data_IF_673588395161
#
_entry.id   IF_673588395161
#
_cell.length_a   1.000
_cell.length_b   1.000
_cell.length_c   1.000
_cell.angle_alpha   90.00
_cell.angle_beta   90.00
_cell.angle_gamma   90.00
#
_symmetry.space_group_name_H-M   'P 1'
#
loop_
_entity.id
_entity.type
_entity.pdbx_description
1 polymer ?
#
# COMPACT_ATOMS: atom_id res chain seq x y z
N UNK A 1 5.71 -9.96 -16.62
CA UNK A 1 5.20 -10.46 -17.17
C UNK A 1 4.37 -11.69 -15.59
N UNK A 2 5.17 -12.62 -14.97
CA UNK A 2 4.89 -13.18 -13.88
C UNK A 2 4.18 -12.25 -13.12
N UNK A 3 4.84 -11.32 -12.32
CA UNK A 3 4.51 -10.29 -12.02
C UNK A 3 3.66 -9.69 -11.56
N UNK A 4 3.06 -9.36 -12.68
CA UNK A 4 1.56 -8.21 -12.54
C UNK A 4 0.76 -9.39 -13.06
N UNK A 5 0.38 -10.43 -13.55
CA UNK A 5 -0.43 -12.02 -13.64
C UNK A 5 -0.74 -12.26 -12.23
N UNK A 6 0.25 -12.50 -11.27
CA UNK A 6 0.17 -12.63 -10.34
C UNK A 6 -0.76 -11.77 -8.85
N UNK A 7 -0.53 -9.97 -9.38
CA UNK A 7 -0.80 -9.37 -8.35
C UNK A 7 -2.39 -9.23 -9.21
N UNK A 8 -2.64 -9.31 -10.27
CA UNK A 8 -3.98 -9.18 -10.58
C UNK A 8 -4.92 -10.40 -10.48
N UNK A 9 -4.49 -11.69 -10.17
CA UNK A 9 -4.91 -12.93 -9.82
C UNK A 9 -5.52 -12.39 -8.49
N UNK A 10 -4.99 -11.52 -7.62
CA UNK A 10 -5.18 -11.22 -6.17
C UNK A 10 -6.05 -10.07 -6.33
N UNK A 11 -7.18 -9.57 -6.60
CA UNK A 11 -8.12 -8.59 -6.90
C UNK A 11 -9.12 -9.21 -6.37
N UNK A 12 -8.81 -9.95 -4.91
CA UNK A 12 -9.83 -10.44 -3.53
C UNK A 12 -10.80 -8.90 -3.83
N UNK A 13 -11.85 -9.31 -3.91
CA UNK A 13 -12.84 -7.58 -3.93
C UNK A 13 -12.97 -6.94 -2.41
N UNK A 14 -11.52 -7.19 -1.86
CA UNK A 14 -11.94 -6.55 -0.43
C UNK A 14 -11.90 -4.75 -0.93
N UNK A 15 -13.02 -4.24 -0.99
CA UNK A 15 -12.91 -2.74 -0.80
C UNK A 15 -12.06 -1.92 0.36
N UNK A 16 -10.89 -2.07 0.68
CA UNK A 16 -10.29 -1.26 1.51
C UNK A 16 -10.09 0.46 1.39
N UNK A 17 -11.38 1.21 1.88
CA UNK A 17 -10.52 2.70 2.51
C UNK A 17 -10.89 2.86 3.96
N UNK A 18 -9.65 3.29 4.55
CA UNK A 18 -9.78 4.05 5.77
C UNK A 18 -10.71 4.57 6.80
N UNK A 19 -11.06 4.04 7.54
CA UNK A 19 -11.98 4.79 8.55
C UNK A 19 -11.26 6.28 8.71
N UNK A 20 -11.39 7.28 8.57
CA UNK A 20 -10.96 8.73 9.53
C UNK A 20 -12.11 8.70 10.68
N UNK A 21 -11.16 8.72 12.09
CA UNK A 21 -12.36 9.23 13.29
C UNK A 21 -11.54 10.66 13.38
N UNK A 22 -12.29 11.69 13.70
CA UNK A 22 -11.70 12.64 14.71
C UNK A 22 -12.52 14.41 14.53
N UNK A 23 -13.57 14.30 15.05
CA UNK A 23 -14.37 15.42 15.42
C UNK A 23 -13.46 15.99 16.49
N UNK A 24 -13.33 17.63 16.09
CA UNK A 24 -13.19 18.48 17.34
C UNK A 24 -13.54 19.80 16.92
N UNK A 25 -14.27 20.16 18.34
CA UNK A 25 -15.46 20.89 18.44
C UNK A 25 -14.71 22.95 18.05
N UNK A 26 -16.07 23.58 17.67
CA UNK A 26 -15.97 24.42 17.67
C UNK A 26 -15.26 25.92 18.45
N UNK A 27 -14.35 26.74 17.68
CA UNK A 27 -14.66 28.09 18.26
C UNK A 27 -14.12 29.17 17.41
N UNK A 28 -15.12 30.51 17.29
CA UNK A 28 -15.26 31.16 16.32
C UNK A 28 -14.17 31.90 17.16
N UNK A 29 -13.12 32.61 15.67
CA UNK A 29 -12.78 33.99 15.82
C UNK A 29 -13.08 35.03 14.30
N UNK A 30 -13.15 35.96 14.86
CA UNK A 30 -13.40 36.55 13.34
C UNK A 30 -12.50 37.51 12.45
N UNK A 31 -12.76 37.34 11.17
CA UNK A 31 -12.76 37.94 9.64
C UNK A 31 -11.16 38.85 9.91
N UNK A 32 -10.64 38.38 8.91
CA UNK A 32 -9.92 39.75 8.09
C UNK A 32 -9.86 39.40 6.75
N UNK A 33 -10.49 40.09 5.76
CA UNK A 33 -10.56 40.02 4.41
C UNK A 33 -9.25 40.55 3.18
N UNK A 34 -8.82 39.99 2.64
CA UNK A 34 -7.97 40.15 1.51
C UNK A 34 -8.03 38.71 0.46
N UNK A 35 -8.27 39.49 -0.41
CA UNK A 35 -8.72 38.91 -1.81
C UNK A 35 -8.03 38.14 -2.72
N UNK A 36 -8.81 37.34 -3.25
CA UNK A 36 -8.64 36.77 -4.47
C UNK A 36 -8.31 36.45 -5.52
N UNK A 37 -7.46 35.61 -5.59
CA UNK A 37 -6.66 34.96 -6.99
C UNK A 37 -6.57 33.34 -6.82
N UNK A 38 -7.51 32.59 -8.15
CA UNK A 38 -7.55 31.88 -8.76
C UNK A 38 -7.14 30.34 -8.40
N UNK A 39 -8.73 29.82 -7.71
CA UNK A 39 -8.26 27.96 -7.72
C UNK A 39 -9.65 27.88 -8.35
N UNK A 40 -9.11 27.70 -9.98
CA UNK A 40 -10.09 27.25 -10.72
C UNK A 40 -9.24 25.95 -11.29
N UNK A 41 -9.27 24.80 -10.89
CA UNK A 41 -9.27 23.27 -11.13
C UNK A 41 -9.36 22.35 -10.42
N UNK A 42 -10.97 22.41 -9.64
CA UNK A 42 -11.48 20.74 -9.16
C UNK A 42 -12.66 20.81 -9.86
N UNK A 43 -11.86 19.87 -11.04
CA UNK A 43 -13.35 19.27 -11.92
C UNK A 43 -13.86 18.46 -10.61
N UNK A 44 -15.50 18.61 -10.76
CA UNK A 44 -15.70 17.88 -10.11
C UNK A 44 -16.53 16.73 -11.43
N UNK A 45 -15.88 15.61 -10.93
CA UNK A 45 -16.38 14.85 -12.57
C UNK A 45 -17.46 13.94 -11.34
N UNK A 46 -18.86 14.52 -12.07
CA UNK A 46 -20.09 13.76 -11.46
C UNK A 46 -19.74 12.23 -12.08
N UNK A 47 -19.70 11.41 -11.18
CA UNK A 47 -19.49 9.98 -11.60
C UNK A 47 -20.56 9.04 -12.25
N UNK A 48 -21.23 9.32 -13.79
CA UNK A 48 -21.73 9.14 -13.77
C UNK A 48 -22.01 6.95 -13.76
N UNK A 49 -22.76 6.75 -12.69
CA UNK A 49 -22.37 5.47 -13.41
C UNK A 49 -22.61 4.64 -14.11
N UNK A 50 -21.86 3.76 -14.62
CA UNK A 50 -22.36 3.29 -16.04
C UNK A 50 -23.35 2.26 -16.12
N UNK A 51 -24.48 2.25 -16.69
CA UNK A 51 -25.33 1.50 -16.21
C UNK A 51 -25.20 -0.19 -17.31
N UNK A 52 -25.05 -0.98 -16.88
CA UNK A 52 -24.20 -2.07 -18.01
C UNK A 52 -25.89 -3.19 -18.14
N UNK A 53 -25.90 -3.98 -20.01
CA UNK A 53 -26.72 -4.49 -20.06
C UNK A 53 -27.29 -5.43 -19.21
N UNK A 54 -28.30 -6.31 -19.52
CA UNK A 54 -28.75 -7.47 -18.43
C UNK A 54 -27.68 -8.40 -18.61
N UNK A 55 -27.24 -8.55 -19.80
CA UNK A 55 -26.13 -9.72 -20.59
C UNK A 55 -24.76 -9.36 -19.69
N UNK A 56 -24.48 -8.61 -19.18
CA UNK A 56 -22.95 -8.15 -18.30
C UNK A 56 -23.32 -9.16 -17.30
N UNK A 57 -24.01 -9.44 -16.97
CA UNK A 57 -24.24 -10.13 -15.37
C UNK A 57 -25.04 -11.33 -15.48
N UNK A 58 -24.56 -12.08 -14.51
CA UNK A 58 -25.22 -13.67 -14.49
C UNK A 58 -26.58 -14.11 -14.55
N UNK A 59 -27.50 -12.92 -14.30
CA UNK A 59 -29.33 -12.85 -14.31
C UNK A 59 -29.29 -13.41 -15.63
N UNK A 60 -29.97 -15.17 -15.67
CA UNK A 60 -30.72 -15.33 -16.57
C UNK A 60 -29.75 -15.94 -17.48
N UNK A 61 -28.50 -16.21 -17.78
CA UNK A 61 -27.35 -16.78 -18.46
C UNK A 61 -27.80 -18.25 -17.93
N UNK A 62 -26.99 -19.06 -19.65
CA UNK A 62 -27.52 -20.56 -19.02
C UNK A 62 -25.80 -21.05 -18.80
N UNK A 63 -24.95 -21.14 -17.94
CA UNK A 63 -23.71 -21.34 -17.51
C UNK A 63 -23.17 -22.59 -18.72
N UNK A 64 -23.84 -23.39 -19.17
CA UNK A 64 -23.56 -24.87 -19.21
C UNK A 64 -22.55 -24.13 -21.28
N UNK A 65 -23.30 -22.98 -21.86
CA UNK A 65 -23.24 -22.50 -22.51
C UNK A 65 -21.86 -21.96 -22.88
N UNK A 66 -21.38 -21.68 -21.85
CA UNK A 66 -19.95 -20.71 -21.33
C UNK A 66 -18.70 -21.65 -20.70
N UNK A 67 -18.88 -22.66 -19.89
CA UNK A 67 -18.34 -22.96 -19.02
C UNK A 67 -18.74 -24.76 -18.56
N UNK A 68 -17.44 -25.46 -18.98
CA UNK A 68 -17.79 -26.96 -18.42
C UNK A 68 -16.75 -26.90 -17.55
N UNK A 69 -17.20 -27.41 -16.55
CA UNK A 69 -16.52 -28.22 -14.81
C UNK A 69 -16.00 -29.61 -15.17
N UNK A 70 -14.74 -29.23 -14.80
CA UNK A 70 -13.53 -30.30 -14.56
C UNK A 70 -13.87 -30.55 -12.91
N UNK A 71 -12.68 -31.15 -12.96
CA UNK A 71 -12.65 -31.58 -11.35
C UNK A 71 -12.20 -30.18 -10.10
N UNK A 72 -13.24 -29.96 -9.34
CA UNK A 72 -13.25 -28.88 -8.50
C UNK A 72 -13.52 -29.48 -7.02
N UNK A 73 -13.42 -30.72 -6.61
CA UNK A 73 -13.32 -31.40 -5.61
C UNK A 73 -12.26 -32.02 -4.83
N UNK A 74 -11.49 -31.84 -3.57
CA UNK A 74 -9.84 -32.66 -3.51
C UNK A 74 -9.33 -32.63 -4.89
N UNK A 75 -8.58 -30.98 -5.48
CA UNK A 75 -7.67 -30.38 -5.71
C UNK A 75 -6.87 -30.33 -4.76
N UNK A 76 -5.79 -30.73 -5.09
CA UNK A 76 -4.45 -30.63 -4.37
C UNK A 76 -4.03 -29.60 -4.56
N UNK A 77 -3.78 -28.66 -3.14
CA UNK A 77 -3.08 -27.66 -3.19
C UNK A 77 -1.80 -27.10 -2.25
N UNK A 78 -0.99 -26.66 -2.43
CA UNK A 78 0.84 -26.85 -1.77
C UNK A 78 0.28 -24.77 -1.40
N UNK A 79 0.48 -24.94 -0.09
CA UNK A 79 0.93 -23.30 0.73
C UNK A 79 2.18 -23.48 1.75
N UNK A 80 2.25 -22.21 1.68
CA UNK A 80 3.26 -22.07 3.33
C UNK A 80 2.83 -22.12 4.18
N UNK A 81 3.63 -22.65 4.82
CA UNK A 81 3.34 -22.63 6.24
C UNK A 81 3.31 -21.53 6.88
N UNK A 82 2.74 -20.91 7.58
CA UNK A 82 2.52 -19.91 8.50
C UNK A 82 3.45 -20.55 9.81
N UNK A 83 4.74 -19.72 9.84
CA UNK A 83 5.73 -19.94 10.73
C UNK A 83 6.24 -18.59 10.88
N UNK A 84 6.30 -18.46 12.57
CA UNK A 84 7.42 -17.38 13.07
C UNK A 84 8.45 -17.82 13.74
N UNK A 85 9.20 -17.65 14.01
CA UNK A 85 10.96 -17.72 14.77
C UNK A 85 11.32 -16.70 15.70
N UNK A 86 11.64 -17.28 16.48
CA UNK A 86 12.41 -16.53 17.30
C UNK A 86 13.46 -15.44 16.40
N UNK A 87 13.84 -15.68 15.74
CA UNK A 87 15.03 -15.07 14.78
C UNK A 87 14.16 -13.97 13.69
N UNK A 88 13.18 -14.00 13.59
CA UNK A 88 12.12 -13.07 12.55
C UNK A 88 11.60 -12.20 13.69
N UNK A 89 11.05 -12.68 14.76
CA UNK A 89 10.99 -11.49 16.09
C UNK A 89 12.33 -10.79 16.60
N UNK A 90 13.24 -11.38 16.73
CA UNK A 90 14.63 -10.29 17.24
C UNK A 90 14.60 -9.58 15.55
N UNK A 91 15.05 -9.84 14.26
CA UNK A 91 15.05 -8.64 13.13
C UNK A 91 14.26 -7.75 13.41
N UNK A 92 12.85 -8.32 13.73
CA UNK A 92 12.06 -7.38 13.62
C UNK A 92 12.03 -5.98 14.66
N UNK A 93 12.17 -6.47 15.99
CA UNK A 93 12.58 -5.63 17.21
C UNK A 93 14.27 -4.69 16.80
N UNK A 94 14.92 -5.58 15.83
CA UNK A 94 15.91 -4.82 15.81
C UNK A 94 15.89 -3.82 14.81
N UNK A 95 15.36 -3.98 13.55
CA UNK A 95 15.05 -2.94 12.67
C UNK A 95 13.89 -2.13 13.38
N UNK A 96 12.78 -2.14 13.95
CA UNK A 96 12.13 -0.72 15.05
C UNK A 96 13.58 -0.02 16.36
N UNK A 97 14.35 -1.20 16.41
CA UNK A 97 15.37 -0.13 17.35
C UNK A 97 16.36 0.45 16.44
N UNK A 98 16.39 -0.04 15.24
CA UNK A 98 17.77 0.60 14.11
C UNK A 98 16.51 2.22 13.86
N UNK A 99 15.61 1.76 13.57
CA UNK A 99 14.96 2.67 13.01
C UNK A 99 14.42 4.53 14.64
N UNK A 100 14.54 3.84 15.60
CA UNK A 100 14.28 4.73 16.52
C UNK A 100 15.72 5.23 17.47
N UNK A 101 16.62 5.47 16.68
CA UNK A 101 18.10 6.04 18.26
C UNK A 101 17.59 7.07 18.75
N UNK A 102 18.21 6.98 19.74
CA UNK A 102 18.24 8.10 20.82
C UNK A 102 18.62 9.18 20.42
N UNK A 103 18.53 10.64 20.19
CA UNK A 103 19.08 11.98 20.26
C UNK A 103 19.09 12.77 21.42
N UNK A 104 20.45 12.99 21.22
CA UNK A 104 20.70 13.63 22.49
C UNK A 104 21.54 15.00 21.85
N UNK A 105 20.79 16.47 22.02
CA UNK A 105 21.88 17.30 21.73
C UNK A 105 23.07 17.79 22.66
N UNK A 106 24.31 17.74 21.67
CA UNK A 106 25.43 18.00 22.25
C UNK A 106 26.22 19.14 21.87
N UNK A 107 26.66 19.97 23.00
CA UNK A 107 27.47 21.02 22.83
C UNK A 107 29.33 20.69 22.56
N UNK A 108 29.20 20.28 21.38
CA UNK A 108 30.56 19.79 20.44
C UNK A 108 30.56 20.27 19.30
N UNK A 109 32.17 20.54 18.86
CA UNK A 109 31.83 20.76 17.35
C UNK A 109 31.08 19.26 16.61
N UNK A 110 30.92 19.78 15.56
CA UNK A 110 30.13 18.57 14.11
C UNK A 110 31.19 17.77 14.04
N UNK A 111 30.63 16.29 13.70
CA UNK A 111 31.60 15.07 13.25
C UNK A 111 30.84 14.21 12.20
N UNK A 112 31.74 13.71 11.97
CA UNK A 112 30.91 12.28 11.33
C UNK A 112 30.12 11.20 12.12
N UNK A 113 29.45 10.93 11.72
CA UNK A 113 28.15 10.63 12.14
C UNK A 113 27.06 11.19 13.37
N UNK A 114 27.24 12.38 13.26
CA UNK A 114 26.27 13.14 13.74
C UNK A 114 25.10 13.99 13.02
N UNK A 115 23.83 13.73 13.60
CA UNK A 115 22.50 14.41 13.52
C UNK A 115 22.82 15.95 13.72
N UNK A 116 22.60 16.87 12.78
CA UNK A 116 22.14 18.42 12.93
C UNK A 116 21.63 18.92 12.05
N UNK A 117 20.97 19.65 12.93
CA UNK A 117 19.85 21.00 12.35
C UNK A 117 20.83 22.21 11.86
N UNK A 118 20.89 22.29 10.42
CA UNK A 118 21.16 23.00 9.53
C UNK A 118 19.88 24.37 8.72
N UNK A 119 20.21 25.44 8.75
CA UNK A 119 19.84 26.36 8.10
C UNK A 119 20.46 26.64 6.95
N UNK A 120 20.27 26.43 5.56
CA UNK A 120 21.63 26.64 4.38
C UNK A 120 20.31 27.37 3.66
N UNK A 121 21.41 28.37 2.82
CA UNK A 121 21.00 29.03 1.48
C UNK A 121 21.61 28.70 0.41
N UNK A 122 21.03 28.47 -0.76
CA UNK A 122 21.50 27.84 -1.83
C UNK A 122 22.10 29.55 -2.72
N UNK A 123 23.39 29.46 -3.66
CA UNK A 123 23.39 30.24 -4.60
C UNK A 123 24.11 29.97 -5.97
N UNK A 124 23.30 30.45 -6.63
CA UNK A 124 23.91 30.17 -8.34
C UNK A 124 24.39 31.51 -8.47
N UNK A 125 25.93 32.12 -9.13
CA UNK A 125 25.72 33.29 -9.62
C UNK A 125 25.79 34.78 -8.59
N UNK A 126 25.39 34.28 -7.24
CA UNK A 126 25.04 35.15 -6.63
C UNK A 126 23.27 35.51 -6.43
N UNK A 127 22.74 34.39 -6.87
CA UNK A 127 21.17 34.26 -6.81
C UNK A 127 20.45 33.27 -6.54
N UNK A 128 19.64 33.00 -5.09
CA UNK A 128 18.90 32.05 -4.90
C UNK A 128 18.32 31.57 -5.81
N UNK A 129 18.36 29.96 -6.21
CA UNK A 129 17.94 28.96 -6.53
C UNK A 129 16.51 28.25 -5.90
N UNK A 130 15.36 28.09 -6.59
CA UNK A 130 14.04 27.00 -5.90
C UNK A 130 14.61 26.11 -5.04
N UNK A 131 14.22 25.66 -4.37
CA UNK A 131 14.77 24.31 -3.03
C UNK A 131 15.51 24.28 -2.50
N UNK A 132 16.33 25.21 -3.07
CA UNK A 132 18.27 25.65 -2.46
C UNK A 132 18.38 26.07 -0.92
N UNK A 133 17.09 26.28 -0.53
CA UNK A 133 17.50 26.79 0.87
C UNK A 133 16.13 26.82 1.79
N UNK A 134 16.90 26.18 3.59
CA UNK A 134 15.95 25.76 4.36
C UNK A 134 16.57 26.32 5.52
N UNK A 135 15.37 26.96 6.58
CA UNK A 135 15.87 27.53 7.76
C UNK A 135 15.94 26.79 8.89
N UNK A 136 15.66 25.42 8.09
CA UNK A 136 15.84 24.04 9.55
C UNK A 136 15.88 22.70 8.55
N UNK A 137 16.90 22.17 8.91
CA UNK A 137 17.00 20.86 8.20
C UNK A 137 17.59 19.73 8.61
N UNK A 138 17.35 18.76 9.01
CA UNK A 138 17.76 17.95 9.88
C UNK A 138 19.06 16.84 8.94
N UNK A 139 20.30 17.16 9.19
CA UNK A 139 20.90 15.99 8.22
C UNK A 139 22.01 15.03 9.23
N UNK A 140 21.98 13.74 8.70
CA UNK A 140 23.14 12.76 9.08
C UNK A 140 24.05 12.94 8.40
N UNK A 141 25.25 13.27 9.17
CA UNK A 141 26.92 13.70 8.36
C UNK A 141 27.40 12.23 8.13
N UNK A 142 27.62 12.21 6.92
CA UNK A 142 28.43 10.64 6.55
C UNK A 142 26.86 10.43 5.71
N UNK A 143 25.45 10.53 5.47
CA UNK A 143 24.16 9.97 4.82
C UNK A 143 24.84 9.96 3.33
N UNK A 144 25.73 11.21 2.80
CA UNK A 144 25.48 11.61 1.05
C UNK A 144 24.35 11.83 0.74
N UNK A 145 22.87 12.36 1.54
CA UNK A 145 22.18 12.97 0.96
C UNK A 145 22.48 14.06 0.17
N UNK A 146 23.20 14.91 0.70
CA UNK A 146 23.55 16.11 0.23
C UNK A 146 24.56 15.75 -1.02
N UNK A 147 24.92 16.83 -1.91
CA UNK A 147 26.09 16.80 -3.02
C UNK A 147 27.50 16.81 -2.32
N UNK A 148 28.46 16.32 -2.93
CA UNK A 148 29.69 16.24 -2.56
C UNK A 148 30.55 17.43 -1.68
N UNK A 149 30.92 17.34 -0.71
CA UNK A 149 31.73 18.19 0.32
C UNK A 149 30.54 19.03 0.89
N UNK A 150 29.10 19.03 0.08
CA UNK A 150 28.26 19.93 1.24
C UNK A 150 28.60 19.17 3.37
N UNK A 151 28.68 17.88 3.30
CA UNK A 151 28.61 17.64 4.83
C UNK A 151 29.72 17.48 5.37
N UNK A 152 31.26 17.39 4.27
CA UNK A 152 32.64 17.79 4.93
C UNK A 152 32.53 19.05 4.97
N UNK A 153 32.06 20.14 4.46
CA UNK A 153 32.36 21.25 4.91
C UNK A 153 31.35 21.69 5.99
N UNK A 154 30.88 20.99 6.67
CA UNK A 154 29.58 21.08 7.64
C UNK A 154 30.61 20.34 9.36
N UNK A 155 31.68 19.27 9.16
CA UNK A 155 32.37 19.13 9.83
C UNK A 155 33.31 19.71 10.94
N UNK A 156 33.20 19.76 11.63
CA UNK A 156 34.20 20.99 12.56
C UNK A 156 33.50 21.82 13.05
N UNK A 157 32.37 22.35 12.28
CA UNK A 157 31.31 23.58 12.63
C UNK A 157 31.06 23.55 14.11
N UNK A 158 30.73 24.57 14.95
CA UNK A 158 29.76 24.46 15.88
C UNK A 158 28.34 24.91 15.96
N UNK A 159 27.70 24.81 16.87
CA UNK A 159 26.10 25.47 16.89
C UNK A 159 26.29 27.08 16.92
N UNK A 160 25.30 27.71 15.90
CA UNK A 160 25.92 29.39 15.96
C UNK A 160 26.54 29.50 15.24
N UNK A 161 27.45 29.03 14.25
CA UNK A 161 28.25 29.36 13.30
C UNK A 161 27.70 28.95 11.83
N UNK A 162 28.53 30.20 11.17
CA UNK A 162 27.37 30.01 9.93
C UNK A 162 28.98 30.17 9.04
N UNK A 163 29.04 29.67 7.96
CA UNK A 163 30.14 29.47 7.05
C UNK A 163 29.48 28.87 5.36
N UNK A 164 30.38 29.70 4.38
CA UNK A 164 30.18 29.36 3.09
C UNK A 164 31.21 28.48 2.43
N UNK A 165 30.10 27.31 1.92
CA UNK A 165 30.68 26.01 1.01
C UNK A 165 30.98 26.62 -0.22
N UNK A 166 31.74 26.42 -1.37
CA UNK A 166 32.00 26.96 -2.26
C UNK A 166 31.62 25.06 -3.05
N UNK A 167 30.70 24.40 -3.63
CA UNK A 167 30.31 23.38 -4.12
C UNK A 167 30.19 23.30 -5.59
N UNK A 168 30.22 22.29 -6.25
CA UNK A 168 30.00 22.02 -7.53
C UNK A 168 28.96 21.04 -7.83
N UNK A 169 27.80 20.95 -8.27
CA UNK A 169 26.71 20.23 -8.65
C UNK A 169 26.70 18.76 -9.48
N UNK A 170 26.59 17.94 -9.37
CA UNK A 170 26.76 16.24 -10.68
C UNK A 170 26.77 16.78 -11.49
N UNK A 171 27.22 16.31 -13.03
CA UNK A 171 26.65 16.66 -13.94
C UNK A 171 25.52 15.71 -14.46
N UNK A 172 25.14 14.70 -13.84
CA UNK A 172 24.32 13.97 -14.03
C UNK A 172 23.17 14.47 -13.27
N UNK A 173 22.96 15.77 -12.70
CA UNK A 173 21.86 15.99 -11.50
C UNK A 173 20.42 16.61 -12.79
N UNK A 174 19.27 15.91 -11.84
CA UNK A 174 18.02 16.22 -12.66
C UNK A 174 18.01 17.71 -13.10
N UNK A 175 18.21 18.13 -12.78
CA UNK A 175 17.65 19.93 -12.76
C UNK A 175 18.90 20.68 -13.62
N UNK A 176 19.08 20.66 -15.17
CA UNK A 176 19.46 21.01 -16.24
C UNK A 176 19.99 22.28 -15.91
N UNK A 177 19.52 23.31 -15.12
CA UNK A 177 20.45 24.50 -14.59
C UNK A 177 20.97 24.56 -13.90
N UNK A 178 21.49 23.31 -12.66
CA UNK A 178 22.29 23.92 -11.71
C UNK A 178 23.14 21.90 -12.34
N UNK A 179 23.00 20.99 -13.04
CA UNK A 179 23.56 19.80 -13.30
C UNK A 179 25.16 20.68 -13.84
N UNK A 180 26.26 20.13 -12.93
CA UNK A 180 28.11 20.84 -13.43
C UNK A 180 27.72 22.81 -12.93
N UNK A 181 26.80 22.58 -12.06
CA UNK A 181 27.48 24.47 -11.93
C UNK A 181 28.37 24.83 -10.49
N UNK A 182 28.83 25.65 -10.34
CA UNK A 182 29.36 26.17 -9.58
C UNK A 182 27.99 26.66 -8.76
N UNK A 183 28.12 26.29 -7.40
CA UNK A 183 27.48 27.13 -6.34
C UNK A 183 27.66 27.60 -4.82
N UNK A 184 27.58 28.59 -4.22
CA UNK A 184 28.05 28.47 -2.93
C UNK A 184 26.11 28.30 -1.57
N UNK A 185 27.12 27.86 -1.06
CA UNK A 185 25.72 27.27 0.42
C UNK A 185 26.65 28.32 1.38
N UNK A 186 25.71 28.58 2.05
CA UNK A 186 25.59 29.39 3.05
C UNK A 186 24.97 28.81 4.16
N UNK A 187 26.01 28.24 4.89
CA UNK A 187 25.13 26.81 5.86
C UNK A 187 25.88 27.36 7.37
N UNK A 188 24.49 27.40 8.32
CA UNK A 188 24.53 27.70 9.65
C UNK A 188 23.80 26.32 10.54
N UNK A 189 24.74 25.60 11.51
CA UNK A 189 24.41 24.80 12.62
C UNK A 189 23.87 25.39 13.63
N UNK A 190 22.33 24.97 13.51
CA UNK A 190 21.27 25.04 14.46
C UNK A 190 21.55 24.72 15.83
N UNK A 191 21.40 23.07 15.63
CA UNK A 191 21.90 22.36 16.82
C UNK A 191 22.68 21.14 16.26
N UNK A 192 23.44 20.36 16.79
CA UNK A 192 23.92 19.36 16.99
C UNK A 192 23.53 18.00 18.13
N UNK A 193 23.06 17.13 17.40
CA UNK A 193 22.83 15.92 17.92
C UNK A 193 23.82 14.37 17.81
N UNK A 194 23.84 13.89 18.90
CA UNK A 194 24.52 12.75 18.93
C UNK A 194 23.95 11.36 18.46
N UNK A 195 23.54 10.36 17.94
CA UNK A 195 22.86 9.27 17.93
C UNK A 195 23.32 8.38 18.48
N UNK A 196 22.73 8.04 19.25
CA UNK A 196 23.49 6.32 20.10
C UNK A 196 22.20 5.44 19.73
N UNK A 197 22.08 3.96 19.73
CA UNK A 197 21.31 2.96 19.40
C UNK A 197 20.43 3.08 20.83
N UNK A 198 19.06 2.56 19.81
CA UNK A 198 17.77 2.49 20.72
C UNK A 198 18.48 0.79 21.71
N UNK A 199 18.29 0.53 22.77
CA UNK A 199 18.23 -0.20 23.68
C UNK A 199 16.60 -0.78 23.95
N UNK A 200 16.31 -2.10 23.95
CA UNK A 200 15.24 -2.71 23.89
C UNK A 200 15.39 -3.30 25.50
N UNK A 201 14.64 -2.50 26.17
CA UNK A 201 13.99 -2.18 28.14
C UNK A 201 12.63 -1.70 28.24
N UNK A 202 11.73 -1.86 29.40
CA UNK A 202 10.77 -1.58 29.67
C UNK A 202 10.41 -0.38 29.40
N UNK A 203 11.68 0.32 29.78
CA UNK A 203 10.96 2.13 29.44
C UNK A 203 11.29 2.40 27.66
N UNK A 204 11.93 1.79 26.94
CA UNK A 204 11.55 1.72 25.54
C UNK A 204 10.15 1.67 24.93
N UNK A 205 9.67 0.07 25.47
CA UNK A 205 8.83 -0.45 25.35
C UNK A 205 7.56 0.49 25.85
N UNK A 206 7.52 0.62 27.13
CA UNK A 206 6.85 1.65 27.52
C UNK A 206 6.15 3.02 26.85
N UNK A 207 7.33 3.55 26.15
CA UNK A 207 7.06 4.76 25.02
C UNK A 207 6.36 4.70 24.12
N UNK A 208 6.62 3.41 23.76
CA UNK A 208 5.56 3.29 22.38
C UNK A 208 4.06 3.32 22.51
N UNK A 209 3.45 3.25 23.62
CA UNK A 209 2.29 3.40 24.17
C UNK A 209 1.33 2.32 23.46
N UNK A 210 1.42 1.31 22.94
CA UNK A 210 1.02 0.04 22.77
C UNK A 210 0.30 -0.66 24.06
N UNK A 211 -1.27 -0.04 23.65
CA UNK A 211 -2.29 -1.11 24.83
C UNK A 211 -1.69 -2.25 25.31
N UNK A 212 -2.07 -1.96 26.70
CA UNK A 212 -1.30 -3.75 27.00
C UNK A 212 0.27 -4.37 27.49
N UNK A 213 0.62 -3.57 26.74
CA UNK A 213 2.05 -3.81 26.63
C UNK A 213 3.21 -2.76 27.08
N UNK A 214 4.06 -2.93 27.99
CA UNK A 214 4.65 -2.29 29.16
C UNK A 214 6.26 -3.14 29.28
N UNK A 215 6.61 -4.08 29.40
CA UNK A 215 8.11 -5.07 29.02
C UNK A 215 7.91 -5.77 27.81
N UNK A 216 9.79 -6.03 28.15
CA UNK A 216 10.25 -6.38 27.03
C UNK A 216 9.53 -7.69 26.25
N UNK A 217 9.17 -8.39 27.53
CA UNK A 217 8.64 -9.69 27.16
C UNK A 217 7.35 -9.88 26.69
N UNK A 218 6.51 -8.97 26.79
CA UNK A 218 5.21 -8.17 26.34
C UNK A 218 5.32 -8.01 24.86
N UNK A 219 6.12 -7.24 24.55
CA UNK A 219 6.39 -6.60 23.38
C UNK A 219 6.93 -7.49 22.45
N UNK A 220 7.58 -8.55 23.05
CA UNK A 220 8.11 -9.45 22.21
C UNK A 220 7.01 -10.41 21.60
N UNK A 221 6.10 -11.11 22.76
CA UNK A 221 4.67 -11.68 22.66
C UNK A 221 3.69 -10.65 21.51
N UNK A 222 3.38 -10.04 21.72
CA UNK A 222 3.01 -8.93 20.89
C UNK A 222 3.41 -8.80 19.24
N UNK A 223 4.67 -8.60 18.95
CA UNK A 223 5.38 -8.80 17.83
C UNK A 223 5.03 -10.19 17.62
N UNK A 224 5.70 -10.96 18.15
CA UNK A 224 5.30 -12.42 17.67
C UNK A 224 3.84 -12.73 17.26
N UNK A 225 2.51 -12.10 17.82
CA UNK A 225 1.18 -11.86 17.47
C UNK A 225 1.03 -11.93 16.38
N UNK A 226 1.39 -10.42 15.91
CA UNK A 226 1.43 -9.91 14.40
C UNK A 226 1.89 -10.71 13.72
N UNK A 227 2.96 -10.67 13.48
CA UNK A 227 3.67 -11.87 12.64
C UNK A 227 3.02 -12.89 12.43
N UNK A 228 2.67 -13.78 13.40
CA UNK A 228 2.14 -14.90 13.01
C UNK A 228 0.22 -14.58 12.03
N UNK A 229 0.00 -13.35 12.67
CA UNK A 229 -1.57 -13.00 12.29
C UNK A 229 -1.11 -12.75 11.10
N UNK A 230 -0.03 -11.96 10.42
CA UNK A 230 0.30 -11.81 8.92
C UNK A 230 0.79 -13.24 8.35
N UNK A 231 1.56 -13.88 8.24
CA UNK A 231 1.81 -15.09 8.15
C UNK A 231 0.79 -15.90 7.94
N UNK A 232 -0.76 -16.11 8.50
CA UNK A 232 -1.51 -16.84 8.25
C UNK A 232 -2.26 -16.14 7.55
N UNK A 233 -2.58 -14.77 7.32
CA UNK A 233 -3.54 -13.96 6.12
C UNK A 233 -3.10 -14.42 4.94
N UNK A 234 -1.55 -14.10 5.06
CA UNK A 234 -0.83 -14.73 3.43
C UNK A 234 -0.75 -15.81 3.66
N UNK A 235 -0.84 -17.18 4.40
CA UNK A 235 -1.07 -18.77 3.97
C UNK A 235 -2.53 -18.62 3.62
N UNK A 236 -3.73 -17.81 4.11
CA UNK A 236 -5.38 -17.77 3.93
C UNK A 236 -5.55 -17.39 2.30
N UNK A 237 -4.00 -16.66 1.97
CA UNK A 237 -4.64 -15.81 0.79
C UNK A 237 -4.00 -16.64 -0.32
N UNK A 238 -3.09 -17.33 -0.03
CA UNK A 238 -2.13 -17.80 -0.79
C UNK A 238 -3.02 -19.34 -0.83
N UNK A 239 -3.66 -19.96 -0.31
CA UNK A 239 -4.45 -21.21 -0.18
C UNK A 239 -5.68 -20.84 -0.75
N UNK A 240 -6.62 -19.53 -0.65
CA UNK A 240 -7.58 -19.23 -2.39
C UNK A 240 -6.91 -18.93 -3.34
N UNK A 241 -6.20 -18.42 -3.34
CA UNK A 241 -5.34 -18.24 -5.43
C UNK A 241 -5.42 -19.74 -5.50
N UNK A 242 -4.63 -20.28 -4.69
CA UNK A 242 -4.25 -21.85 -5.56
C UNK A 242 -5.19 -22.34 -5.54
N UNK A 243 -6.26 -22.59 -4.82
CA UNK A 243 -7.69 -23.36 -5.03
C UNK A 243 -8.26 -22.47 -6.10
N UNK A 244 -8.63 -21.13 -6.28
CA UNK A 244 -9.31 -21.11 -7.15
C UNK A 244 -8.48 -21.26 -8.60
N UNK A 245 -7.08 -20.66 -8.70
CA UNK A 245 -6.24 -21.00 -9.89
C UNK A 245 -6.47 -23.07 -10.50
N UNK A 246 -6.10 -23.96 -9.26
CA UNK A 246 -6.59 -25.02 -9.84
C UNK A 246 -7.53 -25.66 -10.28
N UNK A 247 -9.33 -25.34 -9.84
CA UNK A 247 -10.45 -25.15 -10.25
C UNK A 247 -10.16 -24.61 -11.37
N UNK A 248 -10.14 -23.30 -11.90
CA UNK A 248 -10.45 -22.73 -12.95
C UNK A 248 -9.64 -23.50 -14.23
N UNK A 249 -8.20 -24.03 -13.99
CA UNK A 249 -7.60 -24.33 -15.04
C UNK A 249 -8.03 -25.74 -15.02
N UNK A 250 -9.06 -26.67 -14.23
CA UNK A 250 -9.47 -27.82 -14.45
C UNK A 250 -11.14 -27.27 -15.34
N UNK A 251 -11.40 -26.01 -15.60
CA UNK A 251 -12.88 -25.80 -16.49
C UNK A 251 -12.08 -25.90 -17.84
N UNK A 252 -13.03 -26.03 -18.35
CA UNK A 252 -13.10 -25.51 -19.88
C UNK A 252 -14.06 -24.71 -20.81
N UNK A 253 -13.46 -23.49 -21.17
CA UNK A 253 -13.90 -22.21 -21.28
C UNK A 253 -14.67 -22.36 -22.90
N UNK A 254 -15.55 -21.48 -23.33
CA UNK A 254 -15.84 -21.74 -24.69
C UNK A 254 -16.24 -20.12 -24.89
N UNK A 255 -17.04 -19.47 -24.84
CA UNK A 255 -16.76 -17.68 -25.62
C UNK A 255 -17.44 -17.02 -24.22
N UNK A 256 -16.38 -16.37 -23.40
CA UNK A 256 -17.07 -15.72 -22.09
C UNK A 256 -17.78 -14.42 -23.32
N UNK A 257 -18.84 -14.39 -22.19
CA UNK A 257 -20.06 -13.22 -22.82
C UNK A 257 -18.88 -11.59 -22.89
N UNK A 258 -19.15 -11.11 -24.00
CA UNK A 258 -18.35 -9.73 -23.90
C UNK A 258 -18.81 -8.21 -23.24
N UNK A 259 -19.80 -8.41 -22.92
CA UNK A 259 -20.38 -7.58 -22.39
C UNK A 259 -20.14 -8.00 -20.59
N UNK A 260 -20.14 -8.77 -20.47
CA UNK A 260 -19.46 -9.15 -19.09
C UNK A 260 -17.83 -8.93 -18.49
N UNK A 261 -17.12 -9.29 -19.65
CA UNK A 261 -15.57 -8.86 -19.90
C UNK A 261 -15.52 -7.10 -20.01
N UNK A 262 -16.69 -6.57 -20.74
CA UNK A 262 -16.28 -4.93 -20.09
C UNK A 262 -16.82 -4.82 -18.86
N UNK A 263 -17.57 -4.96 -18.39
CA UNK A 263 -17.84 -4.80 -16.91
C UNK A 263 -16.66 -5.06 -16.26
N UNK A 264 -16.22 -5.87 -16.18
CA UNK A 264 -14.82 -6.12 -15.19
C UNK A 264 -13.96 -5.78 -15.75
N UNK A 265 -13.39 -5.18 -17.52
CA UNK A 265 -12.72 -4.50 -17.41
C UNK A 265 -12.68 -2.97 -17.14
N UNK A 266 -13.56 -2.14 -17.29
CA UNK A 266 -13.81 -0.97 -16.76
C UNK A 266 -13.80 -0.45 -14.35
N UNK A 267 -14.38 -1.53 -14.57
CA UNK A 267 -13.96 -1.98 -13.26
C UNK A 267 -12.73 -2.14 -12.69
N UNK A 268 -12.09 -3.22 -13.13
CA UNK A 268 -10.37 -2.78 -13.00
C UNK A 268 -9.26 -1.83 -13.19
N UNK A 269 -10.28 -0.92 -14.12
CA UNK A 269 -9.49 0.41 -14.63
C UNK A 269 -10.32 1.22 -13.56
N UNK A 270 -11.25 1.24 -13.14
CA UNK A 270 -12.20 2.17 -12.06
C UNK A 270 -11.07 2.01 -11.05
N UNK A 271 -11.02 1.23 -10.82
CA UNK A 271 -9.62 0.34 -9.31
C UNK A 271 -8.47 0.89 -9.00
N UNK A 272 -7.70 0.73 -10.46
CA UNK A 272 -6.38 0.88 -10.92
C UNK A 272 -6.55 2.73 -10.90
N UNK A 273 -7.33 3.07 -11.38
CA UNK A 273 -7.28 4.45 -11.30
C UNK A 273 -7.46 5.17 -10.45
N UNK A 274 -8.13 4.98 -9.25
CA UNK A 274 -8.59 5.38 -8.02
C UNK A 274 -7.41 5.06 -7.33
N UNK A 275 -6.59 3.98 -7.47
CA UNK A 275 -5.23 3.72 -6.94
C UNK A 275 -4.36 4.35 -7.03
N UNK A 276 -4.10 4.56 -8.42
CA UNK A 276 -3.41 5.90 -9.09
C UNK A 276 -3.64 7.10 -8.66
N UNK A 277 -4.74 7.82 -7.92
CA UNK A 277 -4.66 9.38 -7.94
C UNK A 277 -5.09 9.40 -6.25
N UNK A 278 -4.57 8.08 -5.01
CA UNK A 278 -4.43 8.50 -4.13
C UNK A 278 -2.81 8.65 -4.18
N UNK A 279 -1.99 8.26 -5.05
CA UNK A 279 -0.63 8.51 -5.45
C UNK A 279 -0.47 9.46 -5.92
N UNK A 280 -1.46 10.88 -6.88
CA UNK A 280 -1.53 11.85 -7.00
C UNK A 280 -1.04 11.75 -8.40
N UNK A 281 -0.90 10.15 -9.11
CA UNK A 281 -0.70 10.24 -10.41
C UNK A 281 -1.75 9.35 -11.30
N UNK A 282 -1.38 10.04 -12.58
CA UNK A 282 -2.42 8.75 -13.24
C UNK A 282 -2.45 7.61 -13.58
N UNK A 283 -3.45 7.13 -14.02
CA UNK A 283 -3.21 5.61 -14.51
C UNK A 283 -1.64 5.07 -15.24
N UNK A 284 -1.69 5.53 -16.62
CA UNK A 284 -0.37 5.05 -17.49
C UNK A 284 0.83 5.54 -16.31
N UNK A 285 1.36 6.65 -15.56
CA UNK A 285 2.15 6.65 -15.10
C UNK A 285 2.47 5.92 -14.07
N UNK A 286 1.32 5.25 -13.19
CA UNK A 286 1.14 4.77 -11.79
C UNK A 286 1.46 2.92 -12.61
N UNK A 287 0.77 2.56 -14.24
CA UNK A 287 1.19 1.73 -14.70
C UNK A 287 2.63 0.87 -15.35
N UNK A 288 3.56 2.08 -14.87
CA UNK A 288 4.38 2.22 -15.80
C UNK A 288 5.88 2.31 -14.48
N UNK A 289 5.20 2.61 -13.45
CA UNK A 289 6.27 2.49 -12.07
C UNK A 289 5.60 1.43 -11.60
N UNK A 290 4.84 0.94 -11.74
CA UNK A 290 4.83 -0.14 -10.16
C UNK A 290 4.53 -1.53 -11.19
N UNK A 291 4.12 -1.75 -12.36
CA UNK A 291 4.30 -2.81 -13.08
C UNK A 291 5.61 -2.64 -14.34
N UNK A 292 6.30 -1.50 -14.44
CA UNK A 292 6.92 -1.23 -15.76
C UNK A 292 6.10 -2.10 -16.99
N UNK A 293 5.28 -1.25 -17.34
CA UNK A 293 4.31 -1.29 -18.69
C UNK A 293 4.03 -0.16 -19.61
N UNK A 294 4.12 -0.11 -19.97
CA UNK A 294 4.12 0.98 -21.72
C UNK A 294 2.66 0.98 -21.80
N UNK A 295 2.30 2.60 -22.17
CA UNK A 295 0.86 2.92 -22.36
C UNK A 295 -0.44 2.21 -22.84
N UNK A 296 0.75 1.16 -24.45
CA UNK A 296 0.05 0.65 -24.89
C UNK A 296 0.17 -1.04 -24.71
N UNK A 297 0.73 -1.80 -23.72
CA UNK A 297 1.15 -2.75 -23.50
C UNK A 297 0.08 -3.08 -21.85
N UNK A 298 0.06 -2.05 -21.39
CA UNK A 298 -1.40 -2.04 -20.11
C UNK A 298 -2.67 -2.91 -20.55
N UNK A 299 -3.32 -2.15 -21.65
CA UNK A 299 -4.70 -2.06 -21.92
C UNK A 299 -4.83 -3.62 -22.58
N UNK A 300 -3.94 -4.05 -23.25
CA UNK A 300 -3.99 -5.40 -23.50
C UNK A 300 -4.11 -6.63 -22.24
N UNK A 301 -3.01 -6.28 -21.23
CA UNK A 301 -2.96 -7.02 -20.42
C UNK A 301 -4.32 -6.80 -18.90
N UNK A 302 -4.73 -5.81 -19.04
CA UNK A 302 -5.74 -5.47 -18.50
C UNK A 302 -6.94 -5.98 -18.98
N UNK A 303 -7.37 -5.91 -20.26
CA UNK A 303 -8.45 -6.93 -21.14
C UNK A 303 -8.62 -8.33 -20.75
N UNK A 304 -6.47 -9.08 -20.68
CA UNK A 304 -6.66 -10.71 -20.19
C UNK A 304 -7.20 -11.38 -18.78
N UNK A 305 -6.53 -9.70 -18.17
CA UNK A 305 -7.28 -9.77 -16.62
C UNK A 305 -8.87 -9.58 -16.09
N UNK A 306 -9.39 -9.41 -17.21
CA UNK A 306 -11.22 -8.85 -17.26
C UNK A 306 -11.89 -10.38 -17.68
N UNK A 307 -10.89 -11.14 -18.58
CA UNK A 307 -11.32 -11.59 -19.51
C UNK A 307 -11.29 -13.32 -18.35
N UNK A 308 -9.72 -13.22 -17.45
CA UNK A 308 -9.86 -14.23 -16.78
C UNK A 308 -10.72 -14.39 -15.18
N UNK A 309 -11.03 -12.73 -14.82
CA UNK A 309 -12.17 -12.56 -13.55
C UNK A 309 -13.56 -12.91 -13.79
N UNK A 310 -13.93 -12.80 -15.57
CA UNK A 310 -15.54 -13.38 -16.02
C UNK A 310 -15.15 -14.50 -16.09
N UNK A 311 -14.17 -15.34 -16.80
CA UNK A 311 -13.98 -16.92 -16.85
C UNK A 311 -14.25 -17.18 -15.20
N UNK A 312 -13.41 -17.05 -14.32
CA UNK A 312 -13.30 -17.16 -12.98
C UNK A 312 -14.79 -17.22 -12.03
N UNK A 313 -15.35 -16.24 -12.70
CA UNK A 313 -16.96 -15.75 -11.69
C UNK A 313 -18.27 -16.90 -12.64
N UNK A 314 -17.81 -17.00 -13.91
CA UNK A 314 -18.51 -18.18 -14.44
C UNK A 314 -18.76 -19.38 -13.67
N UNK A 315 -16.70 -20.29 -13.62
CA UNK A 315 -17.08 -21.30 -13.01
C UNK A 315 -17.49 -21.08 -11.48
N UNK A 316 -17.46 -20.14 -10.83
CA UNK A 316 -17.83 -19.58 -9.27
C UNK A 316 -19.23 -20.21 -9.08
N UNK A 317 -19.82 -19.52 -10.30
CA UNK A 317 -21.51 -19.47 -10.61
C UNK A 317 -22.09 -20.78 -10.97
N UNK A 318 -21.02 -21.40 -11.99
CA UNK A 318 -21.40 -23.19 -12.06
C UNK A 318 -21.39 -24.17 -10.91
N UNK A 319 -20.43 -24.14 -9.98
CA UNK A 319 -20.21 -24.39 -9.03
C UNK A 319 -21.24 -24.30 -7.95
N UNK A 320 -21.44 -23.12 -7.94
CA UNK A 320 -22.86 -22.94 -6.76
C UNK A 320 -23.81 -23.40 -7.58
N UNK A 321 -24.24 -23.73 -8.80
CA UNK A 321 -25.47 -24.11 -9.08
C UNK A 321 -25.56 -25.67 -9.06
N UNK A 322 -24.20 -26.55 -8.72
CA UNK A 322 -24.18 -27.76 -9.26
C UNK A 322 -23.97 -28.35 -7.59
N UNK A 323 -23.94 -27.64 -6.89
CA UNK A 323 -23.62 -27.75 -5.60
C UNK A 323 -25.28 -27.67 -5.07
N UNK A 324 -25.97 -26.69 -5.58
CA UNK A 324 -27.18 -26.05 -4.87
C UNK A 324 -26.90 -24.78 -4.00
N UNK A 325 -25.62 -23.78 -3.92
CA UNK A 325 -25.16 -23.08 -3.21
C UNK A 325 -25.79 -21.90 -2.98
N UNK A 326 -26.59 -21.10 -2.38
CA UNK A 326 -27.16 -19.89 -2.57
C UNK A 326 -26.64 -18.77 -1.82
N UNK A 327 -26.90 -17.67 -2.04
CA UNK A 327 -26.76 -16.31 -1.33
C UNK A 327 -28.67 -15.62 -0.89
N UNK A 328 -28.51 -15.83 0.80
CA UNK A 328 -29.83 -15.43 1.07
C UNK A 328 -30.14 -13.90 1.33
N UNK A 329 -31.26 -13.03 1.39
CA UNK A 329 -31.09 -12.34 1.60
C UNK A 329 -30.34 -11.88 2.98
N UNK A 330 -30.81 -12.79 3.84
CA UNK A 330 -30.26 -12.32 4.88
C UNK A 330 -29.07 -12.76 5.69
N UNK A 331 -28.35 -13.17 4.20
CA UNK A 331 -26.47 -13.00 4.22
C UNK A 331 -26.00 -11.73 3.68
N UNK A 332 -26.97 -11.02 2.74
CA UNK A 332 -26.51 -10.40 1.93
C UNK A 332 -27.05 -9.29 2.98
N UNK A 333 -27.68 -8.93 3.85
CA UNK A 333 -28.08 -7.97 4.45
C UNK A 333 -26.76 -8.14 5.67
N UNK A 334 -26.37 -8.98 6.05
CA UNK A 334 -25.87 -9.15 7.19
C UNK A 334 -24.33 -8.57 6.85
N UNK A 335 -23.82 -8.99 5.82
CA UNK A 335 -22.57 -8.55 4.82
C UNK A 335 -22.23 -7.10 4.80
N UNK A 336 -23.50 -6.48 3.87
CA UNK A 336 -23.32 -4.72 4.29
C UNK A 336 -23.59 -4.29 5.28
N UNK A 337 -24.55 -4.43 6.42
CA UNK A 337 -24.36 -4.09 7.66
C UNK A 337 -22.84 -4.12 8.37
N UNK A 338 -21.87 -5.21 8.25
CA UNK A 338 -20.93 -5.15 8.75
C UNK A 338 -19.87 -4.67 8.26
N UNK A 339 -20.15 -4.63 6.12
CA UNK A 339 -19.27 -3.46 5.89
C UNK A 339 -19.52 -2.20 5.71
N UNK A 340 -20.66 -1.58 6.33
CA UNK A 340 -21.16 -0.19 6.63
C UNK A 340 -20.31 0.14 7.94
N UNK A 341 -20.62 -0.47 8.62
CA UNK A 341 -19.87 -0.57 10.08
C UNK A 341 -18.33 -0.28 10.09
N UNK A 342 -17.53 -1.21 9.16
CA UNK A 342 -16.30 -1.21 9.08
C UNK A 342 -15.40 -0.23 8.39
N UNK A 343 -16.40 0.25 7.31
CA UNK A 343 -16.41 1.37 6.08
C UNK A 343 -16.73 2.62 6.60
N UNK A 344 -17.55 2.70 7.92
CA UNK A 344 -18.02 4.19 8.79
C UNK A 344 -18.94 4.48 8.32
N UNK A 345 -19.63 3.89 7.48
CA UNK A 345 -20.65 4.48 6.61
C UNK A 345 -21.88 4.91 7.50
N UNK A 346 -22.79 5.60 7.75
CA UNK A 346 -23.88 6.38 9.07
C UNK A 346 -25.21 5.16 8.80
N UNK A 347 -25.35 4.62 7.03
CA UNK A 347 -26.44 3.10 6.97
C UNK A 347 -25.65 2.37 5.82
N UNK A 348 -26.82 1.28 6.07
CA UNK A 348 -26.95 0.39 4.75
C UNK A 348 -26.79 0.79 3.49
N UNK A 349 -27.90 1.54 3.20
CA UNK A 349 -28.27 2.27 2.03
C UNK A 349 -27.12 3.44 1.50
N UNK A 350 -26.71 3.94 2.16
CA UNK A 350 -25.73 4.82 2.66
C UNK A 350 -24.04 3.98 1.35
N UNK A 351 -24.24 2.78 2.46
CA UNK A 351 -23.08 1.92 1.91
C UNK A 351 -23.35 1.08 0.47
N UNK A 352 -24.79 0.81 0.70
CA UNK A 352 -25.44 0.09 -1.24
C UNK A 352 -24.99 1.05 -2.20
N UNK A 353 -25.40 2.68 -2.09
CA UNK A 353 -25.09 3.81 -2.89
C UNK A 353 -23.83 4.10 -3.41
N UNK A 354 -22.36 4.00 -2.13
CA UNK A 354 -21.54 3.64 -2.47
C UNK A 354 -20.78 2.70 -3.49
N UNK A 355 -21.49 1.70 -3.06
CA UNK A 355 -21.19 0.30 -3.81
C UNK A 355 -21.23 0.37 -5.49
N UNK A 356 -22.43 0.88 -5.66
CA UNK A 356 -23.61 1.37 -6.81
C UNK A 356 -23.30 -0.02 -7.54
N UNK A 357 -23.18 -0.92 -7.76
CA UNK A 357 -23.32 -2.32 -8.37
C UNK A 357 -23.72 -3.25 -7.46
N UNK A 358 -24.66 -3.22 -6.78
CA UNK A 358 -25.49 -4.20 -6.18
C UNK A 358 -25.65 -5.61 -6.42
N UNK A 359 -25.79 -5.99 -7.98
CA UNK A 359 -25.82 -7.27 -8.73
C UNK A 359 -24.42 -7.78 -8.57
N UNK A 360 -23.51 -7.12 -8.83
CA UNK A 360 -21.85 -7.69 -8.98
C UNK A 360 -21.23 -7.56 -7.51
N UNK A 361 -21.91 -7.07 -6.64
CA UNK A 361 -21.62 -7.17 -4.55
C UNK A 361 -22.29 -8.64 -4.85
N UNK A 362 -23.52 -9.12 -4.93
CA UNK A 362 -24.09 -10.67 -4.74
C UNK A 362 -23.47 -11.84 -5.68
N UNK A 363 -22.73 -11.32 -6.59
CA UNK A 363 -21.80 -12.41 -7.84
C UNK A 363 -20.39 -12.28 -6.59
N UNK A 364 -20.07 -11.35 -5.68
CA UNK A 364 -18.95 -11.69 -5.43
C UNK A 364 -19.09 -12.36 -3.70
N UNK A 365 -20.25 -12.12 -2.91
CA UNK A 365 -20.65 -12.54 -1.84
C UNK A 365 -20.95 -14.42 -2.50
N UNK A 366 -21.29 -14.93 -3.23
CA UNK A 366 -21.54 -16.17 -3.84
C UNK A 366 -20.39 -16.66 -4.11
N UNK A 367 -19.18 -15.54 -4.49
CA UNK A 367 -17.80 -16.38 -5.14
C UNK A 367 -17.15 -16.74 -3.57
N UNK A 368 -17.27 -15.79 -2.84
CA UNK A 368 -16.89 -16.27 -1.34
C UNK A 368 -17.43 -17.31 -0.47
N UNK A 369 -18.48 -17.78 -0.87
CA UNK A 369 -19.45 -18.79 -0.03
C UNK A 369 -18.54 -20.20 -1.13
N UNK A 370 -18.47 -20.04 -2.26
CA UNK A 370 -17.75 -20.93 -3.08
C UNK A 370 -16.72 -21.23 -2.64
N UNK A 371 -15.85 -20.15 -2.61
CA UNK A 371 -14.28 -20.37 -2.51
C UNK A 371 -13.87 -20.74 -0.65
N UNK A 372 -14.73 -20.57 0.43
CA UNK A 372 -14.66 -21.63 1.35
C UNK A 372 -15.14 -22.74 1.61
N UNK A 373 -16.21 -23.35 0.94
CA UNK A 373 -16.71 -24.67 0.01
C UNK A 373 -15.75 -25.42 -0.67
N UNK A 374 -14.98 -24.28 -1.82
CA UNK A 374 -13.93 -25.19 -2.32
C UNK A 374 -12.46 -25.61 -1.85
N UNK A 375 -12.22 -25.07 -0.61
CA UNK A 375 -11.26 -25.05 0.36
C UNK A 375 -11.48 -26.14 1.49
N UNK A 376 -12.68 -26.00 2.36
CA UNK A 376 -13.08 -27.17 3.19
C UNK A 376 -13.52 -28.50 2.16
N UNK A 377 -12.70 -28.71 0.86
CA UNK A 377 -13.21 -29.97 -0.21
C UNK A 377 -11.69 -29.78 -1.10
N UNK A 378 -10.58 -29.32 -0.72
CA UNK A 378 -9.39 -29.41 -1.25
C UNK A 378 -8.67 -30.47 -0.31
N UNK A 379 -7.21 -30.85 -1.12
CA UNK A 379 -6.09 -31.69 -0.32
C UNK A 379 -5.25 -30.79 -0.20
N UNK A 380 -5.49 -29.79 1.03
CA UNK A 380 -3.92 -29.04 1.22
C UNK A 380 -3.01 -29.71 1.78
N UNK A 381 -1.52 -29.13 1.30
CA UNK A 381 -0.54 -30.01 1.98
C UNK A 381 0.41 -28.22 1.97
N UNK A 382 1.10 -28.13 3.52
CA UNK A 382 1.74 -27.05 3.91
C UNK A 382 3.68 -27.43 3.35
N UNK A 383 3.80 -26.52 3.09
CA UNK A 383 5.66 -26.35 3.11
C UNK A 383 6.18 -25.44 3.83
N UNK A 384 7.41 -26.21 4.35
CA UNK A 384 8.56 -24.62 4.71
C UNK A 384 8.73 -23.74 3.97
N UNK A 385 8.70 -22.61 4.40
CA UNK A 385 9.16 -21.21 3.53
C UNK A 385 10.84 -21.48 2.78
N UNK A 386 10.96 -21.24 1.62
CA UNK A 386 12.13 -21.11 1.40
C UNK A 386 12.74 -19.92 1.54
N UNK A 387 14.23 -20.30 2.56
CA UNK A 387 14.99 -18.94 2.95
C UNK A 387 15.23 -17.76 2.13
N UNK A 388 15.04 -17.99 0.36
CA UNK A 388 14.92 -16.45 -0.32
C UNK A 388 13.22 -15.79 -0.71
N UNK A 389 12.66 -16.52 -0.56
CA UNK A 389 11.04 -15.72 -0.01
C UNK A 389 10.94 -15.02 0.94
N UNK A 390 11.36 -15.76 2.25
CA UNK A 390 11.29 -15.00 3.72
C UNK A 390 11.98 -13.57 3.36
N UNK A 391 13.17 -13.37 2.55
CA UNK A 391 13.85 -12.12 2.75
C UNK A 391 13.70 -10.89 1.51
N UNK A 392 12.69 -11.48 0.85
CA UNK A 392 11.89 -10.39 -0.04
C UNK A 392 10.39 -9.70 1.20
N UNK A 393 9.75 -10.95 1.66
CA UNK A 393 8.97 -10.21 2.26
C UNK A 393 8.95 -9.37 3.69
N UNK A 394 10.18 -9.71 4.36
CA UNK A 394 11.19 -8.50 5.45
C UNK A 394 11.05 -7.34 4.63
N UNK A 395 11.61 -6.86 3.42
CA UNK A 395 11.56 -6.14 3.03
C UNK A 395 10.64 -5.06 2.61
N UNK A 396 9.29 -6.00 2.22
CA UNK A 396 7.73 -5.72 2.07
C UNK A 396 7.63 -4.74 3.49
N UNK A 397 7.39 -5.63 4.39
CA UNK A 397 6.57 -5.47 5.39
C UNK A 397 7.73 -4.15 6.38
N UNK A 398 9.04 -4.16 6.10
CA UNK A 398 9.73 -2.39 6.39
C UNK A 398 8.98 -1.42 5.62
N UNK A 399 8.53 -1.69 4.38
CA UNK A 399 8.18 -0.39 3.50
C UNK A 399 7.29 -0.13 3.94
N UNK A 400 5.81 -0.90 4.17
CA UNK A 400 4.48 -0.65 4.51
C UNK A 400 4.44 -0.46 5.87
N UNK A 401 5.10 -0.74 7.02
CA UNK A 401 5.36 -0.22 8.39
C UNK A 401 5.67 1.80 8.06
N UNK A 402 6.67 1.49 7.73
CA UNK A 402 7.29 2.84 7.21
C UNK A 402 6.88 3.74 6.99
N UNK A 403 5.66 3.33 6.01
CA UNK A 403 4.85 4.24 5.18
C UNK A 403 3.38 5.08 6.35
N UNK A 404 3.07 3.55 6.75
CA UNK A 404 1.73 3.84 8.39
C UNK A 404 2.52 4.55 9.19
N UNK A 405 3.00 4.35 9.90
CA UNK A 405 4.09 5.21 11.10
C UNK A 405 4.40 6.75 10.16
N UNK A 406 4.73 7.35 9.29
CA UNK A 406 4.98 8.59 8.50
C UNK A 406 3.50 9.60 8.62
N UNK A 407 2.26 8.62 8.56
CA UNK A 407 0.81 9.26 8.27
C UNK A 407 0.75 9.70 9.61
N UNK A 408 1.11 8.84 11.01
CA UNK A 408 0.82 9.69 12.32
C UNK A 408 1.28 10.16 12.77
N UNK A 409 2.44 10.99 12.26
CA UNK A 409 3.27 11.83 12.26
C UNK A 409 3.42 13.48 12.03
N UNK A 410 2.23 13.75 11.20
CA UNK A 410 2.23 14.86 11.17
C UNK A 410 1.27 15.67 11.63
#
# INVERSE_FOLDING_TARGET
>A
MKKFMTAVTAVSLSAMMLAGCGKTDVQETTVQESTTAETEAATETESETKVYPDEAYLDGINLGDFVELGDYKGVDVTVTRAEVTDEMVDQYIQSVLDSNKNKEEVDRAVKDGDVVDIKYVGKKDGVEFDNGSSDSYELTIGSNTFIDGFEDGVIGMKKDETKDLNLTFPEDYNNTDLAGADVVFTVTVNHVYEETDAVLDDAFVAARNIDGVSTVEEYRQYVYDNLMSSAKSQQETELERNVLEAVTANATFKETPEEMVSRYYDRLVKNLTTTASMYGIDLETFMAYSYGLAADEYEDELQKSAQSAAEQILVMQAIAEKEGLTLTDEELQADLESSASEYGYDSVEAYEEAVGDLRGYKEYLMSEKVTKYLIENANVTETEASTEEAAEETTETETETTTETATEAE
#
